data_IF_134786998181
#
_entry.id   IF_134786998181
#
_cell.length_a   1.000
_cell.length_b   1.000
_cell.length_c   1.000
_cell.angle_alpha   90.00
_cell.angle_beta   90.00
_cell.angle_gamma   90.00
#
_symmetry.space_group_name_H-M   'P 1'
#
loop_
_entity.id
_entity.type
_entity.pdbx_description
1 polymer ?
#
# COMPACT_ATOMS: atom_id res chain seq x y z
N UNK A 1 6.51 4.16 1.31
CA UNK A 1 6.00 4.35 2.64
C UNK A 1 4.93 5.15 3.31
N UNK A 2 4.43 5.01 4.06
CA UNK A 2 2.91 6.13 4.29
C UNK A 2 3.35 7.37 4.03
N UNK A 3 4.95 7.68 4.99
CA UNK A 3 5.74 9.10 5.21
C UNK A 3 5.56 9.64 3.84
N UNK A 4 6.41 9.20 2.93
CA UNK A 4 6.67 9.29 1.41
C UNK A 4 5.60 9.78 0.69
N UNK A 5 4.17 9.64 1.34
CA UNK A 5 3.02 9.80 0.55
C UNK A 5 2.14 11.55 1.03
N UNK A 6 2.83 11.59 2.76
CA UNK A 6 2.44 12.68 2.96
C UNK A 6 2.73 14.16 1.79
N UNK A 7 2.15 15.27 1.89
CA UNK A 7 1.86 16.33 1.46
C UNK A 7 1.78 17.31 2.52
N UNK A 8 3.15 17.85 1.88
CA UNK A 8 3.43 19.35 2.25
C UNK A 8 3.41 20.74 2.07
N UNK A 9 3.25 21.70 2.58
CA UNK A 9 3.11 22.78 2.11
C UNK A 9 4.59 23.59 1.75
N UNK A 10 4.76 23.34 0.70
CA UNK A 10 6.20 23.97 0.31
C UNK A 10 6.05 25.18 -0.79
N UNK A 11 7.05 26.08 -0.64
CA UNK A 11 6.71 27.07 -1.47
C UNK A 11 5.54 27.78 -1.93
N UNK A 12 4.39 27.41 -1.28
CA UNK A 12 3.24 28.43 -1.37
C UNK A 12 2.11 26.92 -2.38
N UNK A 13 2.59 25.49 -2.35
CA UNK A 13 1.85 24.86 -3.19
C UNK A 13 2.29 23.67 -2.13
N UNK A 14 1.02 22.60 -2.20
CA UNK A 14 1.10 20.95 -1.44
C UNK A 14 1.86 20.23 -2.29
N UNK A 15 2.70 19.74 -1.95
CA UNK A 15 3.44 18.74 -2.47
C UNK A 15 4.29 17.33 -1.90
N UNK A 16 4.01 16.64 -2.83
CA UNK A 16 4.44 15.05 -2.08
C UNK A 16 5.58 15.31 -1.35
N UNK A 17 5.82 14.98 -0.39
CA UNK A 17 7.06 14.60 0.84
C UNK A 17 8.48 14.02 -0.27
N UNK A 18 8.00 13.01 -0.69
CA UNK A 18 9.08 12.35 -2.22
C UNK A 18 9.58 12.97 -2.77
N UNK A 19 9.05 14.50 -3.31
CA UNK A 19 9.97 15.55 -3.67
C UNK A 19 10.54 16.55 -3.45
N UNK A 20 9.93 16.63 -2.15
CA UNK A 20 11.16 17.47 -1.41
C UNK A 20 12.44 16.95 -0.56
N UNK A 21 12.29 16.07 -0.18
CA UNK A 21 13.31 15.05 0.38
C UNK A 21 13.80 14.02 0.39
N UNK A 22 14.80 13.50 0.43
CA UNK A 22 15.69 12.14 0.29
C UNK A 22 15.37 11.12 1.73
N UNK A 23 14.96 10.19 2.04
CA UNK A 23 14.66 8.98 2.60
C UNK A 23 16.04 7.89 2.69
N UNK A 24 16.28 7.53 4.00
CA UNK A 24 17.03 6.70 4.24
C UNK A 24 16.46 5.74 5.81
N UNK A 25 17.26 4.64 5.49
CA UNK A 25 17.09 4.05 6.83
C UNK A 25 18.73 3.52 7.43
N UNK A 26 18.79 3.69 8.07
CA UNK A 26 20.24 3.77 8.77
C UNK A 26 20.15 2.58 9.62
N UNK A 27 19.17 2.16 10.24
CA UNK A 27 18.95 1.56 10.92
C UNK A 27 17.84 0.64 11.02
N UNK A 28 17.02 -0.37 12.02
CA UNK A 28 16.05 -1.10 11.84
C UNK A 28 14.49 -0.78 12.31
N UNK A 29 14.31 0.46 12.90
CA UNK A 29 13.60 0.92 13.70
C UNK A 29 13.73 2.68 13.02
N UNK A 30 14.87 3.15 12.41
CA UNK A 30 14.67 4.60 12.45
C UNK A 30 14.74 4.63 10.85
N UNK A 31 13.82 6.03 10.78
CA UNK A 31 13.49 6.65 9.53
C UNK A 31 14.74 8.31 9.40
N UNK A 32 15.12 8.54 8.71
CA UNK A 32 16.08 9.80 8.26
C UNK A 32 15.42 10.31 7.27
N UNK A 33 14.72 11.25 7.24
CA UNK A 33 14.08 12.58 6.32
C UNK A 33 15.07 13.48 5.76
N UNK A 34 15.53 13.55 4.92
CA UNK A 34 16.45 14.68 4.34
C UNK A 34 15.66 15.97 3.95
N UNK A 35 15.19 16.74 3.45
CA UNK A 35 15.06 18.26 2.74
C UNK A 35 15.95 18.52 1.83
N UNK A 36 16.03 18.43 0.88
CA UNK A 36 16.66 19.11 -0.39
C UNK A 36 17.03 20.51 -0.52
N UNK A 37 15.88 21.20 -0.04
CA UNK A 37 16.26 22.98 0.65
C UNK A 37 16.12 22.85 2.37
N UNK A 38 17.22 23.39 2.77
CA UNK A 38 16.93 24.10 4.37
C UNK A 38 15.65 24.25 4.56
N UNK A 39 15.25 25.24 3.71
CA UNK A 39 14.22 26.23 4.14
C UNK A 39 12.96 25.42 3.94
N UNK A 40 12.96 24.49 3.87
CA UNK A 40 11.38 23.47 4.31
C UNK A 40 11.80 22.04 5.42
N UNK A 41 12.45 22.75 6.32
CA UNK A 41 12.77 21.35 7.31
C UNK A 41 11.89 21.69 8.01
N UNK A 42 11.21 23.14 8.48
CA UNK A 42 10.08 23.55 9.36
C UNK A 42 8.74 23.23 9.00
N UNK A 43 8.77 23.18 7.47
CA UNK A 43 7.47 22.61 6.94
C UNK A 43 7.53 21.29 6.78
N UNK A 44 7.99 20.51 6.71
CA UNK A 44 8.23 18.94 6.81
C UNK A 44 8.07 18.39 8.24
N UNK A 45 8.73 19.24 9.31
CA UNK A 45 8.63 18.69 10.71
C UNK A 45 7.19 19.55 11.08
N UNK A 46 6.92 20.12 10.93
CA UNK A 46 5.08 20.36 10.89
C UNK A 46 4.38 19.18 10.36
N UNK A 47 4.55 19.03 9.12
CA UNK A 47 3.34 18.23 8.12
C UNK A 47 3.86 16.23 9.32
N UNK A 48 4.57 16.40 9.70
CA UNK A 48 5.26 14.91 10.34
C UNK A 48 4.51 15.00 11.86
N UNK A 49 4.51 16.62 12.26
CA UNK A 49 3.69 16.48 13.77
C UNK A 49 2.01 16.66 13.69
N UNK A 50 1.75 17.15 12.44
CA UNK A 50 0.13 16.87 12.27
C UNK A 50 -0.26 15.64 11.29
N UNK A 51 0.47 14.74 10.96
CA UNK A 51 0.22 13.19 10.03
C UNK A 51 -0.35 12.06 11.57
N UNK A 52 -0.29 12.79 12.72
CA UNK A 52 -0.22 11.79 13.74
C UNK A 52 -0.31 10.49 13.94
N UNK A 53 1.28 10.24 13.93
CA UNK A 53 1.94 8.87 13.21
C UNK A 53 2.45 8.14 14.69
N UNK A 54 2.15 8.91 15.76
CA UNK A 54 2.25 8.66 17.09
C UNK A 54 3.85 8.59 17.15
N UNK A 55 4.41 9.33 16.06
CA UNK A 55 5.87 9.63 16.58
C UNK A 55 6.18 11.30 16.83
N UNK A 56 7.22 10.96 17.98
CA UNK A 56 7.78 12.45 18.06
C UNK A 56 9.03 12.77 16.87
N UNK A 57 9.62 13.64 16.10
CA UNK A 57 10.25 14.19 14.71
C UNK A 57 11.41 14.62 15.82
N UNK A 58 12.44 14.39 15.34
CA UNK A 58 13.76 14.63 16.20
C UNK A 58 14.20 15.64 14.94
N UNK A 59 14.93 17.11 14.65
CA UNK A 59 15.73 17.39 14.24
C UNK A 59 17.26 17.44 14.43
N UNK A 60 17.93 17.24 13.70
CA UNK A 60 19.29 17.77 13.56
C UNK A 60 20.04 18.22 12.34
N UNK A 61 19.96 19.75 12.51
CA UNK A 61 20.70 20.20 11.58
C UNK A 61 19.48 20.63 10.18
N UNK A 62 19.49 20.02 9.22
CA UNK A 62 18.78 19.33 8.21
C UNK A 62 18.35 18.27 8.12
N UNK A 63 18.51 17.10 8.89
CA UNK A 63 17.84 15.65 9.22
C UNK A 63 16.90 15.96 10.10
N UNK A 64 15.83 15.02 9.78
CA UNK A 64 14.86 14.98 10.64
C UNK A 64 14.59 13.72 10.66
N UNK A 65 14.44 12.83 11.78
CA UNK A 65 14.75 11.30 12.44
C UNK A 65 13.50 10.86 13.39
N UNK A 66 12.85 10.02 12.62
CA UNK A 66 11.73 9.41 13.06
C UNK A 66 11.99 8.05 13.73
N UNK A 67 11.96 8.02 15.13
CA UNK A 67 12.00 6.71 15.52
C UNK A 67 11.07 5.74 16.10
N UNK A 68 11.02 4.34 15.64
CA UNK A 68 9.70 3.90 15.93
C UNK A 68 9.77 2.67 16.67
N UNK A 69 8.90 2.70 17.78
CA UNK A 69 8.83 2.03 18.70
C UNK A 69 8.66 0.63 18.27
N UNK A 70 9.40 -0.25 19.57
CA UNK A 70 9.24 -1.58 19.32
C UNK A 70 7.57 -1.97 19.20
N UNK A 71 7.31 -2.71 17.97
CA UNK A 71 5.99 -3.12 18.11
C UNK A 71 5.52 -4.54 19.43
N UNK A 72 4.91 -4.23 20.31
CA UNK A 72 4.08 -5.36 21.37
C UNK A 72 3.68 -6.22 20.58
N UNK A 73 4.00 -7.57 21.35
CA UNK A 73 2.95 -8.83 20.69
C UNK A 73 1.88 -8.81 19.85
N UNK A 74 1.35 -7.83 21.24
CA UNK A 74 -0.15 -7.74 21.05
C UNK A 74 -0.06 -6.91 19.78
N UNK A 75 0.40 -5.45 19.74
CA UNK A 75 0.36 -4.69 18.39
C UNK A 75 0.38 -5.67 17.38
N UNK A 76 1.52 -6.66 16.98
CA UNK A 76 1.96 -7.51 15.80
C UNK A 76 0.73 -8.34 15.47
N UNK A 77 -0.05 -8.80 16.51
CA UNK A 77 -0.86 -9.67 15.74
C UNK A 77 -2.09 -8.84 15.93
N UNK A 78 -2.45 -7.83 16.37
CA UNK A 78 -3.56 -7.15 15.52
C UNK A 78 -3.19 -6.22 14.31
N UNK A 79 -2.04 -6.36 13.76
CA UNK A 79 -1.21 -6.09 12.54
C UNK A 79 -1.48 -7.21 11.48
N UNK A 80 -1.69 -8.55 12.18
CA UNK A 80 -1.51 -9.70 11.39
C UNK A 80 -3.06 -9.98 10.91
N UNK A 81 -3.86 -9.64 12.14
CA UNK A 81 -5.57 -9.48 11.75
C UNK A 81 -6.06 -8.40 10.78
N UNK A 82 -5.35 -7.59 10.81
CA UNK A 82 -5.40 -6.56 9.72
C UNK A 82 -5.81 -6.54 8.32
N UNK A 83 -4.31 -7.09 8.55
CA UNK A 83 -3.76 -7.65 7.33
C UNK A 83 -4.22 -9.02 6.34
N UNK A 84 -4.69 -10.04 7.23
CA UNK A 84 -5.68 -10.83 6.68
C UNK A 84 -7.06 -10.57 6.12
N UNK A 85 -7.62 -9.59 7.11
CA UNK A 85 -8.98 -8.92 6.86
C UNK A 85 -8.67 -8.53 5.06
N UNK A 86 -7.56 -7.19 4.98
CA UNK A 86 -7.64 -6.65 3.82
C UNK A 86 -7.17 -7.59 2.68
N UNK A 87 -6.80 -8.91 2.78
CA UNK A 87 -6.50 -9.49 1.82
C UNK A 87 -7.80 -10.52 1.47
N UNK A 88 -8.46 -10.96 2.40
CA UNK A 88 -9.99 -11.44 2.44
C UNK A 88 -11.17 -10.80 1.48
N UNK A 89 -10.75 -8.73 1.67
CA UNK A 89 -11.75 -8.33 1.54
C UNK A 89 -11.07 -7.81 -0.19
N UNK A 90 -9.88 -8.12 -0.88
CA UNK A 90 -8.70 -8.07 -1.90
C UNK A 90 -9.42 -9.16 -2.41
N UNK A 91 -9.72 -10.65 -2.61
CA UNK A 91 -10.28 -12.14 -2.84
C UNK A 91 -11.55 -11.45 -3.32
N UNK A 92 -12.41 -10.68 -2.30
CA UNK A 92 -14.15 -10.57 -2.28
C UNK A 92 -14.46 -9.82 -3.63
N UNK A 93 -13.47 -8.25 -3.92
CA UNK A 93 -13.08 -7.89 -4.60
C UNK A 93 -13.44 -8.27 -6.19
N UNK A 94 -12.06 -9.01 -5.86
CA UNK A 94 -11.83 -10.17 -7.54
C UNK A 94 -13.39 -11.17 -7.65
N UNK A 95 -13.66 -11.74 -6.83
CA UNK A 95 -14.84 -12.83 -6.93
C UNK A 95 -15.86 -11.70 -7.66
N UNK A 96 -16.09 -10.66 -7.07
CA UNK A 96 -16.88 -10.06 -7.21
C UNK A 96 -16.81 -8.96 -8.98
N UNK A 97 -15.24 -8.59 -9.14
CA UNK A 97 -15.34 -8.43 -10.90
C UNK A 97 -15.24 -9.48 -11.56
N UNK A 98 -14.94 -10.64 -11.38
CA UNK A 98 -14.97 -12.21 -12.24
C UNK A 98 -16.51 -12.44 -12.30
N UNK A 99 -17.74 -12.15 -11.26
CA UNK A 99 -18.72 -12.71 -11.57
C UNK A 99 -19.62 -11.66 -12.42
N UNK A 100 -19.06 -10.16 -12.28
CA UNK A 100 -19.73 -9.09 -13.39
C UNK A 100 -18.91 -9.78 -15.01
N UNK A 101 -17.73 -9.59 -15.03
CA UNK A 101 -17.22 -10.22 -16.24
C UNK A 101 -17.53 -11.01 -16.83
N UNK A 102 -18.37 -12.22 -16.25
CA UNK A 102 -19.14 -14.00 -16.51
C UNK A 102 -20.19 -13.33 -17.40
N UNK A 103 -21.07 -12.60 -16.14
CA UNK A 103 -22.05 -11.84 -16.77
C UNK A 103 -22.47 -11.42 -18.43
N UNK A 104 -21.25 -10.24 -18.33
CA UNK A 104 -20.70 -9.39 -20.08
C UNK A 104 -20.65 -10.78 -20.88
N UNK A 105 -19.55 -11.38 -20.66
CA UNK A 105 -19.66 -12.36 -21.44
C UNK A 105 -20.72 -13.61 -21.86
N UNK A 106 -21.66 -13.57 -21.16
CA UNK A 106 -22.73 -14.52 -21.33
C UNK A 106 -23.79 -13.89 -22.13
N UNK A 107 -23.55 -12.44 -21.65
CA UNK A 107 -24.84 -11.35 -22.10
C UNK A 107 -24.19 -11.33 -23.91
N UNK A 108 -22.89 -10.90 -24.14
CA UNK A 108 -22.75 -11.13 -25.58
C UNK A 108 -23.00 -12.55 -26.06
N UNK A 109 -22.17 -13.92 -25.75
CA UNK A 109 -23.34 -14.98 -25.99
C UNK A 109 -24.11 -14.80 -26.60
N UNK A 110 -25.30 -14.50 -25.60
CA UNK A 110 -26.25 -14.43 -26.11
C UNK A 110 -26.87 -13.38 -27.48
N UNK A 111 -26.53 -12.20 -27.77
CA UNK A 111 -26.76 -11.64 -28.67
C UNK A 111 -25.82 -12.12 -30.27
N UNK A 112 -25.47 -13.54 -30.29
CA UNK A 112 -24.98 -14.32 -30.92
C UNK A 112 -23.40 -13.31 -32.31
N UNK A 113 -23.49 -12.44 -31.34
CA UNK A 113 -21.80 -11.20 -32.15
C UNK A 113 -20.27 -12.15 -31.92
N UNK A 114 -20.51 -13.17 -30.85
CA UNK A 114 -19.14 -13.78 -31.09
C UNK A 114 -19.76 -15.17 -30.77
N UNK A 115 -18.39 -16.25 -31.82
CA UNK A 115 -18.69 -17.51 -31.75
C UNK A 115 -18.28 -18.15 -30.32
N UNK A 116 -19.18 -19.52 -29.71
CA UNK A 116 -19.27 -20.14 -28.44
C UNK A 116 -17.46 -20.23 -28.51
N UNK A 117 -16.54 -20.59 -28.93
CA UNK A 117 -15.26 -21.17 -28.84
C UNK A 117 -14.17 -20.02 -28.29
N UNK A 118 -14.36 -18.75 -28.67
CA UNK A 118 -13.95 -17.30 -28.14
C UNK A 118 -14.85 -17.29 -26.78
N UNK A 119 -16.48 -17.49 -26.64
CA UNK A 119 -16.94 -17.17 -25.19
C UNK A 119 -16.42 -17.87 -24.58
N UNK A 120 -15.95 -19.27 -24.71
CA UNK A 120 -15.12 -20.58 -23.79
C UNK A 120 -13.22 -20.15 -23.73
N UNK A 121 -12.95 -19.67 -24.63
CA UNK A 121 -11.54 -19.09 -24.40
C UNK A 121 -11.29 -17.96 -23.47
N UNK A 122 -12.37 -16.98 -23.58
CA UNK A 122 -12.48 -15.80 -22.84
C UNK A 122 -12.53 -16.43 -21.84
N UNK A 123 -13.34 -17.09 -21.25
CA UNK A 123 -14.36 -17.49 -19.91
C UNK A 123 -12.56 -18.64 -19.02
N UNK A 124 -11.73 -18.93 -20.02
CA UNK A 124 -10.86 -19.75 -19.31
C UNK A 124 -9.76 -18.94 -19.01
N UNK A 125 -9.48 -17.75 -19.82
CA UNK A 125 -8.52 -16.67 -19.56
C UNK A 125 -9.06 -15.98 -18.23
N UNK A 126 -10.26 -15.68 -17.81
CA UNK A 126 -10.63 -15.13 -16.89
C UNK A 126 -10.52 -15.67 -15.74
N UNK A 127 -10.84 -17.13 -15.45
CA UNK A 127 -10.31 -17.97 -14.71
C UNK A 127 -9.06 -17.97 -14.41
N UNK A 128 -8.13 -17.83 -15.18
CA UNK A 128 -6.67 -17.99 -15.13
C UNK A 128 -6.66 -16.78 -14.75
N UNK A 129 -6.66 -15.44 -15.24
CA UNK A 129 -6.30 -14.17 -14.98
C UNK A 129 -6.68 -14.13 -13.34
N UNK A 130 -7.80 -14.12 -12.43
CA UNK A 130 -8.62 -14.25 -11.40
C UNK A 130 -7.89 -15.35 -10.38
N UNK A 131 -7.32 -16.53 -10.93
CA UNK A 131 -6.53 -17.58 -9.90
C UNK A 131 -4.97 -16.62 -9.51
N UNK A 132 -4.66 -15.95 -10.88
CA UNK A 132 -3.11 -15.82 -10.73
C UNK A 132 -3.12 -14.93 -9.19
N UNK A 133 -4.00 -13.26 -10.16
CA UNK A 133 -4.67 -12.52 -8.70
C UNK A 133 -4.51 -12.91 -7.45
N UNK A 134 -5.54 -13.67 -6.96
CA UNK A 134 -6.10 -14.44 -5.83
C UNK A 134 -4.65 -15.11 -5.51
N UNK A 135 -3.53 -15.90 -5.84
CA UNK A 135 -2.37 -16.21 -5.87
C UNK A 135 -1.25 -15.07 -5.40
N UNK A 136 -1.13 -14.01 -5.79
CA UNK A 136 -0.41 -12.24 -5.66
C UNK A 136 -1.22 -12.26 -4.36
N UNK A 137 -2.27 -12.06 -4.27
CA UNK A 137 -3.22 -11.50 -3.05
C UNK A 137 -2.47 -12.05 -1.88
N UNK A 138 -2.28 -13.37 -1.83
CA UNK A 138 -2.02 -14.66 -0.80
C UNK A 138 -0.42 -14.83 -0.51
N UNK A 139 0.14 -14.61 -1.80
CA UNK A 139 1.17 -14.01 -1.37
C UNK A 139 1.90 -12.99 -0.67
N UNK A 140 1.60 -11.83 -0.95
CA UNK A 140 2.22 -10.84 -0.28
C UNK A 140 1.38 -10.72 1.12
N UNK A 141 -0.11 -11.35 1.46
CA UNK A 141 -0.19 -11.37 2.72
C UNK A 141 0.57 -12.58 3.69
N UNK A 142 0.63 -13.67 3.30
CA UNK A 142 1.76 -14.45 3.49
C UNK A 142 3.39 -13.51 3.97
N UNK A 143 3.77 -13.10 3.00
CA UNK A 143 4.85 -12.39 3.41
C UNK A 143 5.32 -11.00 3.99
N UNK A 144 3.91 -10.36 3.98
CA UNK A 144 3.63 -9.50 5.43
C UNK A 144 3.31 -9.70 6.62
N UNK A 145 2.41 -11.01 6.67
CA UNK A 145 3.00 -11.57 8.14
C UNK A 145 4.01 -11.89 8.76
N UNK A 146 4.81 -12.90 8.15
CA UNK A 146 6.01 -13.26 8.47
C UNK A 146 6.87 -11.94 8.83
N UNK A 147 6.92 -10.95 7.72
CA UNK A 147 7.47 -10.07 8.18
C UNK A 147 6.88 -8.90 9.58
N UNK A 148 5.92 -9.28 10.04
CA UNK A 148 4.88 -8.94 11.18
C UNK A 148 5.40 -9.72 12.57
N UNK A 149 5.39 -10.86 12.37
CA UNK A 149 5.94 -12.04 13.26
C UNK A 149 7.14 -12.33 13.71
N UNK A 150 8.29 -11.93 12.17
CA UNK A 150 9.29 -12.07 12.37
C UNK A 150 10.11 -11.06 13.50
N UNK A 151 11.53 -11.52 14.47
CA UNK A 151 11.83 -10.88 15.57
C UNK A 151 13.51 -10.39 15.41
#
# INVERSE_FOLDING_TARGET
SIVERLTVEAYGVEMPMQELASFSVPEARQLLITPHDQGNVEAVERCLNQADLGLTPSTDGRTIRLVFPELTQERRQDLVRMVNGMAEEGKNRLRGIRRNSRKDLDDLAGNGGVSEDNIKWLSSQLDDLTHVNESEIEKSRSSKEEELLDV
#
